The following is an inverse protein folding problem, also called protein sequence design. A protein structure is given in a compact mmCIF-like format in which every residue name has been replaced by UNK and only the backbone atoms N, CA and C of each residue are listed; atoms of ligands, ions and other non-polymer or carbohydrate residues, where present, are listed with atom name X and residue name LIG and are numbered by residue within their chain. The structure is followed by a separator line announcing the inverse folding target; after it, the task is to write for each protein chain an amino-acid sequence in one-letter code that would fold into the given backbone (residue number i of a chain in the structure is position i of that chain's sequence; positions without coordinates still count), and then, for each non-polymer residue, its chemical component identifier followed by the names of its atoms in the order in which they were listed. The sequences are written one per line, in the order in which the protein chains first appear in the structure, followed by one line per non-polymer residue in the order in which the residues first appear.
data_IF_855486285298
#
_entry.id   IF_855486285298
#
_cell.length_a   1.000
_cell.length_b   1.000
_cell.length_c   1.000
_cell.angle_alpha   90.00
_cell.angle_beta   90.00
_cell.angle_gamma   90.00
#
_symmetry.space_group_name_H-M   'P 1'
#
loop_
_entity.id
_entity.type
_entity.pdbx_description
1 polymer ?
#
# COMPACT_ATOMS: atom_id res chain seq x y z
N UNK A 1 -11.87 5.70 -5.37
CA UNK A 1 -10.41 4.71 -5.62
C UNK A 1 -10.78 3.85 -5.26
N UNK A 2 -11.45 3.40 -4.38
CA UNK A 2 -12.17 1.81 -3.08
C UNK A 2 -12.51 1.16 -4.20
N UNK A 3 -13.54 1.69 -4.88
CA UNK A 3 -14.77 0.95 -5.95
C UNK A 3 -13.91 0.28 -6.95
N UNK A 4 -12.90 1.52 -7.19
CA UNK A 4 -12.11 0.73 -8.37
C UNK A 4 -11.03 -0.36 -8.08
N UNK A 5 -10.86 -0.29 -7.03
CA UNK A 5 -9.99 -1.06 -6.26
C UNK A 5 -10.14 -2.75 -6.44
N UNK A 6 -11.42 -2.73 -5.77
CA UNK A 6 -12.28 -3.99 -5.88
C UNK A 6 -12.85 -4.51 -7.55
N UNK A 7 -13.28 -3.99 -8.16
CA UNK A 7 -13.33 -3.81 -9.68
C UNK A 7 -11.85 -4.43 -9.89
N UNK A 8 -10.82 -3.84 -9.90
CA UNK A 8 -9.52 -4.28 -10.26
C UNK A 8 -9.25 -5.89 -9.91
N UNK A 9 -9.54 -5.92 -8.27
CA UNK A 9 -9.58 -7.28 -7.70
C UNK A 9 -10.28 -8.47 -8.25
N UNK A 10 -11.14 -7.89 -8.95
CA UNK A 10 -12.33 -9.14 -9.70
C UNK A 10 -11.51 -10.00 -11.24
N UNK A 11 -10.47 -9.09 -11.36
CA UNK A 11 -9.46 -9.32 -13.08
C UNK A 11 -8.55 -10.20 -12.43
N UNK A 12 -8.66 -11.71 -12.94
CA UNK A 12 -8.02 -12.89 -12.57
C UNK A 12 -6.58 -12.11 -12.83
N UNK A 13 -5.25 -12.26 -10.98
CA UNK A 13 -4.02 -12.37 -11.45
C UNK A 13 -4.09 -10.54 -10.79
N UNK A 14 -5.07 -9.99 -10.46
CA UNK A 14 -5.24 -8.76 -9.71
C UNK A 14 -5.39 -8.78 -8.01
N UNK A 15 -4.39 -8.92 -7.55
CA UNK A 15 -4.04 -9.10 -5.88
C UNK A 15 -4.61 -7.61 -5.13
N UNK A 16 -4.54 -7.56 -3.98
CA UNK A 16 -4.64 -6.65 -3.19
C UNK A 16 -3.30 -5.80 -3.36
N UNK A 17 -2.16 -5.75 -3.15
CA UNK A 17 -1.42 -5.24 -3.42
C UNK A 17 -1.07 -4.66 -5.10
N UNK A 18 -1.33 -5.26 -5.46
CA UNK A 18 -1.29 -4.37 -7.10
C UNK A 18 -2.71 -4.10 -7.67
N UNK A 19 -3.49 -4.16 -6.97
CA UNK A 19 -5.08 -3.11 -7.23
C UNK A 19 -4.61 -1.50 -6.08
N UNK A 20 -4.03 -1.91 -5.39
CA UNK A 20 -3.37 -0.04 -4.07
C UNK A 20 -2.41 -0.03 -5.23
N UNK A 21 -1.47 -0.57 -5.47
CA UNK A 21 -0.40 -0.03 -6.38
C UNK A 21 -0.58 0.69 -7.98
N UNK A 22 -1.73 0.23 -8.57
CA UNK A 22 -2.56 1.08 -9.56
C UNK A 22 -3.37 2.21 -8.87
N UNK A 23 -3.87 2.03 -7.61
CA UNK A 23 -4.66 3.00 -6.93
C UNK A 23 -3.38 4.18 -6.89
N UNK A 24 -2.00 3.81 -6.44
CA UNK A 24 -1.47 4.99 -5.60
C UNK A 24 -0.50 5.69 -6.82
N UNK A 25 -0.19 4.58 -8.28
CA UNK A 25 0.84 5.20 -9.15
C UNK A 25 0.06 5.85 -10.63
N UNK A 26 -1.47 4.97 -11.00
CA UNK A 26 -2.03 5.50 -12.02
C UNK A 26 -3.07 6.56 -11.59
N UNK A 27 -4.07 6.65 -10.52
CA UNK A 27 -4.94 7.08 -9.95
C UNK A 27 -4.82 8.13 -9.09
N UNK A 28 -3.16 8.28 -8.79
CA UNK A 28 -2.82 9.58 -8.26
C UNK A 28 -3.19 9.91 -6.41
N UNK A 29 -3.59 8.48 -5.80
CA UNK A 29 -4.27 8.07 -4.49
C UNK A 29 -2.82 8.50 -3.36
N UNK A 30 -3.31 9.30 -2.48
CA UNK A 30 -2.66 9.84 -2.05
C UNK A 30 -2.70 8.43 -0.53
N UNK A 31 -3.68 7.90 -0.33
CA UNK A 31 -3.39 7.22 0.45
C UNK A 31 -3.81 5.77 0.53
N UNK A 32 -2.94 4.68 -0.59
CA UNK A 32 -3.05 3.92 -1.06
C UNK A 32 -2.07 3.26 0.02
N UNK A 33 -2.25 2.06 0.29
CA UNK A 33 -0.72 1.51 1.39
C UNK A 33 -0.54 -0.20 0.85
N UNK A 34 1.15 -0.35 0.80
CA UNK A 34 1.18 -1.92 0.06
C UNK A 34 1.75 -2.87 1.35
N UNK A 35 0.74 -3.28 1.84
CA UNK A 35 1.08 -3.80 3.72
C UNK A 35 1.70 -5.36 3.41
N UNK A 36 1.80 -5.97 1.86
CA UNK A 36 2.45 -6.90 1.45
C UNK A 36 3.88 -7.05 0.97
N UNK A 37 3.86 -5.60 0.88
CA UNK A 37 5.29 -5.61 -0.22
C UNK A 37 6.22 -5.36 0.92
N UNK A 38 7.49 -6.16 -0.26
CA UNK A 38 8.53 -6.74 0.58
C UNK A 38 9.59 -5.48 0.76
N UNK A 39 9.53 -4.82 0.36
CA UNK A 39 10.98 -3.33 0.89
C UNK A 39 10.27 -2.90 2.36
N UNK A 40 8.69 -2.41 1.89
CA UNK A 40 7.65 -1.74 3.09
C UNK A 40 8.09 -2.63 4.42
N UNK A 41 8.28 -4.13 3.78
CA UNK A 41 8.15 -5.05 5.11
C UNK A 41 9.87 -4.77 5.58
N UNK A 42 10.71 -4.76 4.69
CA UNK A 42 12.05 -5.06 5.25
C UNK A 42 12.35 -3.64 6.19
N UNK A 43 12.12 -2.52 5.54
CA UNK A 43 11.77 -1.08 6.50
C UNK A 43 11.48 -1.21 7.30
N UNK A 44 10.33 -1.98 7.78
CA UNK A 44 9.53 -1.72 9.04
C UNK A 44 9.74 -2.67 9.74
N UNK A 45 10.34 -3.32 9.68
CA UNK A 45 10.94 -4.87 10.40
C UNK A 45 10.93 -4.38 11.90
N UNK A 46 10.52 -5.03 13.22
CA UNK A 46 9.90 -7.03 12.98
C UNK A 46 8.85 -6.64 12.98
N UNK A 47 7.39 -5.79 11.99
CA UNK A 47 6.62 -6.00 12.34
C UNK A 47 5.73 -6.35 11.19
N UNK A 48 4.34 -7.38 11.75
CA UNK A 48 3.73 -7.95 10.74
C UNK A 48 3.12 -7.16 9.95
N UNK A 49 2.13 -7.80 8.75
CA UNK A 49 1.77 -7.02 7.54
C UNK A 49 0.27 -6.14 8.46
N UNK A 50 0.00 -7.23 9.42
CA UNK A 50 -1.66 -7.13 10.26
C UNK A 50 -1.03 -5.33 11.06
N UNK A 51 -0.51 -5.59 11.58
CA UNK A 51 0.48 -4.27 12.44
C UNK A 51 0.65 -2.97 11.52
N UNK A 52 1.44 -3.66 10.08
CA UNK A 52 1.35 -2.46 9.36
C UNK A 52 0.41 -1.61 9.06
N UNK A 53 -0.59 -2.41 9.25
CA UNK A 53 -2.04 -1.60 8.83
C UNK A 53 -2.34 -0.74 9.82
N UNK A 54 -2.05 -1.17 11.28
CA UNK A 54 -2.64 -0.41 12.04
C UNK A 54 -1.74 0.96 12.23
N UNK A 55 -0.18 0.66 12.23
CA UNK A 55 0.33 2.00 12.31
C UNK A 55 0.40 2.62 10.88
N UNK A 56 0.10 2.48 10.03
CA UNK A 56 -0.37 3.48 9.10
C UNK A 56 -1.54 3.97 9.16
N UNK A 57 -2.72 3.65 9.39
CA UNK A 57 -4.11 4.39 9.63
C UNK A 57 -3.21 5.70 10.18
N UNK A 58 -2.35 5.77 11.69
CA UNK A 58 -1.63 7.57 11.84
C UNK A 58 -1.19 8.56 10.52
N UNK A 59 -1.08 7.67 9.32
CA UNK A 59 -0.50 8.26 8.28
C UNK A 59 -1.35 8.84 7.26
N UNK A 60 -3.04 8.42 7.63
CA UNK A 60 -3.80 9.03 6.89
C UNK A 60 -3.84 10.84 6.95
N UNK A 61 -4.15 11.20 5.43
CA UNK A 61 -4.66 10.39 4.15
C UNK A 61 -3.30 10.47 3.21
N UNK A 62 -2.07 10.34 3.76
CA UNK A 62 -0.58 10.11 3.20
C UNK A 62 -0.09 9.21 2.75
N UNK A 63 -0.83 8.18 3.46
CA UNK A 63 -0.16 6.70 3.20
C UNK A 63 1.18 6.04 2.13
N UNK A 64 0.46 6.91 0.80
CA UNK A 64 1.05 6.34 -0.09
C UNK A 64 2.57 7.37 -0.15
N UNK A 65 2.61 8.62 0.49
CA UNK A 65 3.91 9.65 0.46
C UNK A 65 4.74 8.63 1.54
N UNK A 66 4.29 8.41 2.88
CA UNK A 66 4.83 6.86 3.41
C UNK A 66 5.48 5.87 3.11
N UNK A 67 5.15 5.15 1.91
CA UNK A 67 5.40 4.13 1.18
C UNK A 67 7.13 4.44 0.37
N UNK A 68 6.53 5.95 -0.21
CA UNK A 68 7.73 6.45 -0.85
C UNK A 68 8.76 6.59 -0.22
N UNK A 69 8.38 6.95 1.00
CA UNK A 69 10.21 7.65 1.93
C UNK A 69 10.26 6.43 2.24
N UNK A 70 9.56 5.26 2.51
CA UNK A 70 10.54 3.87 3.04
C UNK A 70 10.96 3.31 2.02
N UNK A 71 10.90 3.65 0.71
CA UNK A 71 11.63 2.76 -0.51
C UNK A 71 12.29 3.28 -0.47
N UNK A 72 13.02 4.83 -0.37
CA UNK A 72 14.22 5.72 -0.06
C UNK A 72 14.87 5.18 0.84
N UNK A 73 14.65 4.29 1.97
CA UNK A 73 15.47 3.82 2.78
C UNK A 73 16.35 2.93 2.51
N UNK A 74 15.56 2.26 1.66
CA UNK A 74 16.16 0.78 1.64
C UNK A 74 17.30 0.48 0.34
#
# INVERSE_FOLDING_TARGET
PEEEIKKLMAIRGIGSWTAQYIAMRAMEWPDAFLETDVGVKKALQPYTSKELLKIAEAWRPWRSYAIVNLWNTL
#
